data_IF_530285755920
#
_entry.id   IF_530285755920
#
_cell.length_a   1.000
_cell.length_b   1.000
_cell.length_c   1.000
_cell.angle_alpha   90.00
_cell.angle_beta   90.00
_cell.angle_gamma   90.00
#
_symmetry.space_group_name_H-M   'P 1'
#
loop_
_entity.id
_entity.type
_entity.pdbx_description
1 polymer ?
#
# COMPACT_ATOMS: atom_id res chain seq x y z
N UNK A 1 7.49 -44.63 -0.85
CA UNK A 1 7.33 -44.54 0.41
C UNK A 1 8.94 -44.01 1.48
N UNK A 2 8.24 -42.54 1.56
CA UNK A 2 9.23 -41.88 2.58
C UNK A 2 8.43 -41.15 3.25
N UNK A 3 8.20 -41.36 4.45
CA UNK A 3 8.63 -41.66 5.75
C UNK A 3 8.31 -40.34 6.50
N UNK A 4 7.12 -40.26 6.80
CA UNK A 4 6.78 -39.33 7.97
C UNK A 4 7.40 -39.30 9.12
N UNK A 5 8.30 -38.27 9.16
CA UNK A 5 8.59 -37.72 10.16
C UNK A 5 8.32 -35.87 10.13
N UNK A 6 7.60 -35.07 11.05
CA UNK A 6 6.84 -34.07 11.12
C UNK A 6 8.53 -33.52 11.72
N UNK A 7 9.39 -33.19 11.33
CA UNK A 7 10.63 -32.66 11.84
C UNK A 7 10.36 -31.72 13.29
N UNK A 8 10.78 -32.69 13.63
CA UNK A 8 10.70 -32.82 15.32
C UNK A 8 11.91 -31.56 15.72
N UNK A 9 11.54 -29.96 15.59
CA UNK A 9 11.99 -28.68 15.80
C UNK A 9 13.57 -29.57 17.05
N UNK A 10 14.93 -29.37 16.58
CA UNK A 10 15.57 -29.85 17.62
C UNK A 10 16.20 -28.59 17.92
N UNK A 11 15.97 -28.14 19.17
CA UNK A 11 17.03 -26.88 18.92
C UNK A 11 17.64 -26.82 19.95
N UNK A 12 18.78 -25.85 19.36
CA UNK A 12 20.41 -26.17 20.31
C UNK A 12 20.51 -25.70 21.35
N UNK A 13 21.06 -26.63 22.56
CA UNK A 13 20.90 -26.53 23.51
C UNK A 13 19.99 -27.07 24.61
N UNK A 14 19.24 -28.15 23.74
CA UNK A 14 17.77 -28.70 24.58
C UNK A 14 16.87 -27.88 25.30
N UNK A 15 16.41 -27.06 24.78
CA UNK A 15 15.61 -25.36 25.02
C UNK A 15 14.17 -26.20 24.72
N UNK A 16 12.83 -25.45 25.27
CA UNK A 16 11.77 -26.13 24.74
C UNK A 16 11.43 -25.39 22.91
N UNK A 17 11.55 -25.75 21.80
CA UNK A 17 11.26 -24.84 20.33
C UNK A 17 10.17 -23.92 20.63
N UNK A 18 9.07 -23.91 21.37
CA UNK A 18 8.31 -23.11 21.76
C UNK A 18 8.76 -21.79 22.25
N UNK A 19 9.18 -22.21 23.57
CA UNK A 19 9.75 -20.82 24.49
C UNK A 19 10.89 -19.89 23.37
N UNK A 20 11.50 -20.81 22.65
CA UNK A 20 12.46 -19.63 22.33
C UNK A 20 11.92 -19.05 21.12
N UNK A 21 10.87 -19.74 20.06
CA UNK A 21 10.49 -19.18 18.84
C UNK A 21 9.48 -17.85 19.56
N UNK A 22 8.71 -17.98 20.53
CA UNK A 22 7.62 -16.92 21.62
C UNK A 22 8.56 -15.84 21.95
N UNK A 23 9.79 -15.94 22.38
CA UNK A 23 10.81 -15.21 22.60
C UNK A 23 11.15 -14.39 21.82
N UNK A 24 11.87 -14.89 20.70
CA UNK A 24 12.09 -14.46 19.88
C UNK A 24 11.14 -13.41 18.97
N UNK A 25 10.04 -14.02 19.08
CA UNK A 25 8.71 -13.80 18.16
C UNK A 25 8.66 -11.83 19.10
N UNK A 26 8.36 -12.40 20.79
CA UNK A 26 7.86 -10.69 21.51
C UNK A 26 9.10 -9.95 20.90
N UNK A 27 10.64 -10.41 21.32
CA UNK A 27 11.79 -9.36 21.33
C UNK A 27 12.02 -8.51 19.97
N UNK A 28 11.93 -9.72 18.80
CA UNK A 28 11.56 -8.95 17.26
C UNK A 28 10.40 -8.02 17.15
N UNK A 29 9.60 -8.10 17.73
CA UNK A 29 7.99 -7.52 17.70
C UNK A 29 8.33 -6.51 18.39
N UNK A 30 9.09 -6.11 19.88
CA UNK A 30 9.22 -5.12 20.38
C UNK A 30 10.02 -3.93 20.27
N UNK A 31 11.17 -4.43 19.17
CA UNK A 31 12.52 -3.77 18.96
C UNK A 31 11.92 -3.18 17.41
N UNK A 32 11.42 -3.79 16.59
CA UNK A 32 10.00 -3.24 16.12
C UNK A 32 9.36 -1.90 16.32
N UNK A 33 8.57 -2.52 17.24
CA UNK A 33 7.86 -0.94 17.62
C UNK A 33 9.00 0.16 18.55
N UNK A 34 9.97 0.01 18.89
CA UNK A 34 11.39 1.18 19.60
C UNK A 34 11.33 2.23 17.84
N UNK A 35 11.02 1.28 17.08
CA UNK A 35 11.52 1.95 15.63
C UNK A 35 13.44 2.50 15.52
N UNK A 36 14.13 2.07 16.52
CA UNK A 36 15.14 2.49 16.45
C UNK A 36 16.27 1.81 15.44
N UNK A 37 15.93 1.10 14.73
CA UNK A 37 16.35 -0.42 14.04
C UNK A 37 15.57 -0.61 13.03
N UNK A 38 16.36 -0.40 11.94
CA UNK A 38 15.24 -0.61 10.69
C UNK A 38 14.49 -2.09 10.52
N UNK A 39 13.55 -2.17 10.61
CA UNK A 39 12.47 -3.15 10.43
C UNK A 39 12.95 -4.43 9.53
N UNK A 40 13.58 -4.09 8.59
CA UNK A 40 13.56 -5.37 7.65
C UNK A 40 15.10 -6.10 8.46
N UNK A 41 15.92 -4.89 8.70
CA UNK A 41 17.41 -6.03 9.87
C UNK A 41 16.71 -6.66 10.94
N UNK A 42 15.91 -6.41 11.73
CA UNK A 42 15.39 -6.85 12.61
C UNK A 42 14.71 -8.26 12.63
N UNK A 43 13.62 -8.43 11.76
CA UNK A 43 13.03 -9.01 11.26
C UNK A 43 14.00 -10.50 10.34
N UNK A 44 14.82 -10.06 9.39
CA UNK A 44 15.85 -10.87 9.00
C UNK A 44 16.75 -11.71 9.38
N UNK A 45 17.45 -11.14 11.05
CA UNK A 45 18.03 -11.26 12.15
C UNK A 45 17.27 -12.03 12.78
N UNK A 46 15.97 -12.13 13.04
CA UNK A 46 15.02 -12.94 13.52
C UNK A 46 15.02 -14.22 13.07
N UNK A 47 14.42 -14.14 11.57
CA UNK A 47 14.01 -15.12 10.85
C UNK A 47 15.85 -16.33 10.62
N UNK A 48 16.77 -15.54 10.36
CA UNK A 48 17.94 -16.35 10.60
C UNK A 48 18.27 -16.96 11.97
N UNK A 49 17.89 -16.07 12.98
CA UNK A 49 18.24 -17.18 14.45
C UNK A 49 17.20 -18.24 14.47
N UNK A 50 16.02 -18.43 14.22
CA UNK A 50 14.96 -19.38 14.34
C UNK A 50 15.72 -20.38 13.08
N UNK A 51 16.25 -20.36 12.23
CA UNK A 51 16.65 -21.30 11.69
C UNK A 51 18.48 -21.86 12.32
N UNK A 52 19.02 -21.17 12.18
CA UNK A 52 19.91 -21.27 13.14
C UNK A 52 19.93 -22.19 14.43
N UNK A 53 19.44 -21.38 15.34
CA UNK A 53 18.55 -21.95 16.57
C UNK A 53 18.13 -23.47 16.77
N UNK A 54 17.93 -23.83 15.37
CA UNK A 54 16.93 -25.46 15.24
C UNK A 54 15.55 -24.84 15.73
N UNK A 55 14.88 -23.74 15.54
CA UNK A 55 13.45 -24.09 15.20
C UNK A 55 12.79 -24.20 14.23
N UNK A 56 13.17 -23.51 13.12
CA UNK A 56 12.82 -24.09 11.95
C UNK A 56 14.34 -24.56 11.46
N UNK A 57 13.61 -25.47 9.84
CA UNK A 57 15.09 -25.99 9.12
C UNK A 57 14.87 -25.25 7.66
N UNK A 58 15.46 -24.80 7.02
CA UNK A 58 15.69 -24.15 6.18
C UNK A 58 14.57 -24.25 4.68
N UNK A 59 14.16 -25.69 4.61
CA UNK A 59 12.97 -25.88 3.82
C UNK A 59 11.63 -25.17 4.46
N UNK A 60 11.08 -25.71 5.59
CA UNK A 60 10.21 -25.00 6.19
C UNK A 60 10.09 -23.61 6.35
N UNK A 61 11.35 -22.98 6.98
CA UNK A 61 10.82 -21.76 6.59
C UNK A 61 10.65 -21.07 5.44
N UNK A 62 11.07 -21.29 3.92
CA UNK A 62 11.01 -21.12 3.06
C UNK A 62 9.82 -21.18 2.55
N UNK A 63 8.81 -22.62 2.88
CA UNK A 63 7.32 -23.18 3.17
C UNK A 63 6.77 -22.11 3.69
N UNK A 64 7.11 -21.06 4.84
CA UNK A 64 6.71 -20.45 5.50
C UNK A 64 6.53 -18.54 4.89
N UNK A 65 7.10 -18.55 4.20
CA UNK A 65 6.91 -17.80 3.26
C UNK A 65 5.86 -17.48 2.52
N UNK A 66 5.21 -16.58 2.62
CA UNK A 66 3.89 -16.49 2.12
C UNK A 66 4.44 -15.44 0.10
N UNK A 67 4.01 -16.10 -0.15
CA UNK A 67 4.43 -15.40 -1.86
C UNK A 67 3.47 -15.04 -2.57
N UNK A 68 1.74 -15.09 -2.05
CA UNK A 68 1.10 -14.78 -2.27
C UNK A 68 1.44 -13.18 -2.03
N UNK A 69 1.28 -12.85 -0.30
CA UNK A 69 1.46 -11.48 0.04
C UNK A 69 2.89 -10.49 -0.50
N UNK A 70 3.93 -11.31 -0.69
CA UNK A 70 5.20 -10.70 -1.36
C UNK A 70 4.89 -10.66 -2.77
N UNK A 71 4.40 -11.24 -3.96
CA UNK A 71 3.96 -10.93 -5.13
C UNK A 71 3.15 -10.36 -5.04
N UNK A 72 1.99 -9.74 -4.56
CA UNK A 72 0.96 -8.73 -4.56
C UNK A 72 1.59 -7.43 -4.23
N UNK A 73 2.18 -7.18 -3.58
CA UNK A 73 2.32 -6.11 -3.08
C UNK A 73 4.09 -5.64 -3.71
N UNK A 74 4.89 -6.23 -4.57
CA UNK A 74 5.44 -5.75 -5.21
C UNK A 74 4.92 -5.63 -7.35
N UNK A 75 3.96 -6.42 -6.98
CA UNK A 75 2.65 -6.16 -8.33
C UNK A 75 2.39 -4.95 -8.33
N UNK A 76 2.16 -4.52 -6.85
CA UNK A 76 0.83 -3.70 -6.64
C UNK A 76 2.19 -2.07 -6.61
N UNK A 77 2.96 -1.70 -6.17
CA UNK A 77 4.22 -1.29 -5.79
C UNK A 77 4.49 -1.13 -7.77
N UNK A 78 4.90 -1.56 -8.28
CA UNK A 78 5.51 -1.48 -9.47
C UNK A 78 4.94 -0.45 -10.25
N UNK A 79 3.02 -1.24 -10.07
CA UNK A 79 1.95 -0.40 -10.81
C UNK A 79 1.93 0.90 -10.75
N UNK A 80 1.91 1.29 -9.27
CA UNK A 80 2.44 2.55 -9.20
C UNK A 80 3.20 3.33 -8.89
N UNK A 81 4.45 2.93 -8.63
CA UNK A 81 5.81 3.73 -9.46
C UNK A 81 5.80 4.12 -10.72
N UNK A 82 4.78 3.13 -11.94
CA UNK A 82 5.09 3.44 -13.15
C UNK A 82 3.77 4.70 -13.47
N UNK A 83 2.17 4.63 -12.48
CA UNK A 83 1.15 5.20 -12.33
C UNK A 83 1.58 6.81 -12.74
N UNK A 84 2.47 7.10 -11.14
CA UNK A 84 2.68 7.93 -10.59
C UNK A 84 3.64 9.41 -12.08
N UNK A 85 4.42 8.42 -12.87
CA UNK A 85 5.14 9.26 -14.28
C UNK A 85 3.97 9.94 -14.53
N UNK A 86 2.56 9.13 -14.85
CA UNK A 86 1.43 9.98 -16.22
C UNK A 86 0.84 10.77 -15.29
N UNK A 87 1.23 11.58 -14.11
CA UNK A 87 0.79 12.66 -13.52
C UNK A 87 -0.57 12.81 -13.01
N UNK A 88 -1.27 10.99 -13.03
CA UNK A 88 -2.77 10.99 -12.65
C UNK A 88 -2.93 11.50 -11.16
N UNK A 89 -2.24 11.49 -10.02
CA UNK A 89 -2.72 12.01 -8.97
C UNK A 89 -2.72 13.44 -8.51
N UNK A 90 -1.76 14.72 -9.66
CA UNK A 90 -1.51 15.75 -9.52
C UNK A 90 -3.09 16.13 -10.13
N UNK A 91 -3.50 15.39 -11.28
CA UNK A 91 -4.74 16.08 -12.08
C UNK A 91 -5.95 15.55 -11.16
N UNK A 92 -5.80 14.11 -10.41
CA UNK A 92 -6.70 14.11 -9.27
C UNK A 92 -7.15 15.10 -8.21
N UNK A 93 -6.32 16.06 -7.81
CA UNK A 93 -6.39 16.60 -6.94
C UNK A 93 -6.06 17.79 -7.09
N UNK A 94 -5.69 18.35 -8.48
CA UNK A 94 -6.54 19.56 -8.89
C UNK A 94 -8.01 19.71 -9.29
N UNK A 95 -8.57 18.47 -10.20
CA UNK A 95 -9.84 18.13 -10.49
C UNK A 95 -10.80 18.90 -9.17
N UNK A 96 -10.33 18.17 -8.29
CA UNK A 96 -10.98 17.76 -6.76
C UNK A 96 -10.95 18.76 -6.10
N UNK A 97 -10.16 19.63 -6.36
CA UNK A 97 -10.15 20.93 -5.82
C UNK A 97 -10.95 22.57 -6.27
N UNK A 98 -11.04 22.17 -7.99
CA UNK A 98 -11.79 23.11 -8.89
C UNK A 98 -13.44 22.60 -9.16
N UNK A 99 -13.64 21.21 -8.55
CA UNK A 99 -15.17 20.47 -8.65
C UNK A 99 -16.07 21.26 -7.27
N UNK A 100 -15.20 21.80 -6.58
CA UNK A 100 -15.88 22.53 -5.14
C UNK A 100 -15.31 23.98 -5.46
N UNK A 101 -15.49 24.69 -6.81
CA UNK A 101 -15.18 26.21 -6.62
C UNK A 101 -14.00 26.56 -5.88
N UNK A 102 -13.04 25.90 -5.03
CA UNK A 102 -11.86 26.35 -5.13
C UNK A 102 -12.52 26.83 -3.27
N UNK A 103 -13.64 26.07 -2.65
CA UNK A 103 -13.75 26.31 -1.10
C UNK A 103 -12.96 25.31 -0.64
N UNK A 104 -12.33 26.13 0.73
CA UNK A 104 -11.30 25.73 1.67
C UNK A 104 -11.99 24.61 2.51
N UNK A 105 -13.12 24.85 2.74
CA UNK A 105 -14.14 22.93 3.29
C UNK A 105 -14.53 22.18 2.34
N UNK A 106 -14.83 22.63 1.07
CA UNK A 106 -14.94 21.84 0.16
C UNK A 106 -13.57 21.05 -0.14
N UNK A 107 -12.38 21.78 -0.28
CA UNK A 107 -11.10 21.05 -1.01
C UNK A 107 -10.79 19.87 0.35
N UNK A 108 -11.27 20.24 1.12
CA UNK A 108 -10.07 19.29 2.56
C UNK A 108 -11.26 18.18 1.92
N UNK A 109 -12.68 17.84 2.42
CA UNK A 109 -13.34 17.03 1.74
C UNK A 109 -13.01 16.25 0.41
N UNK A 110 -12.95 16.80 -0.66
CA UNK A 110 -12.54 16.25 -1.32
C UNK A 110 -11.49 15.69 -1.51
N UNK A 111 -10.06 16.37 -1.35
CA UNK A 111 -9.07 15.60 -1.08
C UNK A 111 -9.07 14.31 -0.08
N UNK A 112 -9.81 14.56 0.76
CA UNK A 112 -9.83 13.59 1.68
C UNK A 112 -10.28 12.02 1.18
N UNK A 113 -11.73 12.04 0.06
CA UNK A 113 -12.27 11.67 -0.51
C UNK A 113 -11.31 10.68 -1.72
N UNK A 114 -10.91 12.39 -2.59
CA UNK A 114 -10.07 11.38 -3.85
C UNK A 114 -9.08 10.29 -2.80
N UNK A 115 -8.28 10.86 -1.96
CA UNK A 115 -7.50 10.19 -1.24
C UNK A 115 -7.73 9.00 -0.92
N UNK A 116 -9.24 9.12 0.05
CA UNK A 116 -9.59 7.29 0.19
C UNK A 116 -10.16 6.62 -0.62
N UNK A 117 -10.40 6.75 -1.95
CA UNK A 117 -10.91 5.81 -2.86
C UNK A 117 -9.45 5.49 -3.67
N UNK A 118 -8.37 6.55 -3.83
CA UNK A 118 -7.27 6.42 -4.44
C UNK A 118 -6.30 4.74 -3.72
N UNK A 119 -6.82 5.02 -2.30
CA UNK A 119 -5.81 4.32 -1.37
C UNK A 119 -6.57 3.06 -0.78
N UNK A 120 -7.92 3.29 -1.24
CA UNK A 120 -8.38 1.68 -1.33
C UNK A 120 -7.64 0.73 -2.57
N UNK A 121 -7.60 1.46 -3.89
CA UNK A 121 -7.14 0.70 -5.04
C UNK A 121 -5.32 0.03 -4.70
N UNK A 122 -4.78 1.18 -4.24
CA UNK A 122 -3.10 2.28 -4.14
C UNK A 122 -2.91 1.92 -2.63
N UNK A 123 -1.48 1.76 -2.46
CA UNK A 123 -0.70 1.98 -1.10
C UNK A 123 -1.35 3.06 -0.46
N UNK A 124 -1.11 3.27 0.67
CA UNK A 124 -1.48 4.24 1.92
C UNK A 124 -0.46 5.67 2.01
N UNK A 125 0.81 4.55 2.14
CA UNK A 125 1.94 5.81 2.06
C UNK A 125 2.27 6.50 0.37
N UNK A 126 2.09 5.72 -0.30
CA UNK A 126 2.53 6.49 -1.73
C UNK A 126 1.28 7.36 -1.96
N UNK A 127 -0.10 7.02 -1.72
CA UNK A 127 -1.06 7.53 -2.06
C UNK A 127 -0.85 9.32 -1.45
N UNK A 128 -0.43 9.00 0.15
CA UNK A 128 0.02 10.51 0.55
C UNK A 128 0.98 11.00 -0.14
N UNK A 129 2.27 10.73 -0.38
CA UNK A 129 3.38 11.48 -0.93
C UNK A 129 3.00 11.74 -2.27
N UNK A 130 2.20 11.14 -2.77
CA UNK A 130 1.84 12.06 -4.50
C UNK A 130 0.74 13.14 -4.17
N UNK A 131 0.08 13.00 -3.48
CA UNK A 131 -1.19 13.77 -3.11
C UNK A 131 -0.98 15.08 -2.51
N UNK A 132 0.15 14.98 -1.41
CA UNK A 132 0.67 15.83 -0.17
C UNK A 132 1.02 17.46 -0.94
N UNK A 133 1.99 16.65 -2.41
CA UNK A 133 2.85 18.18 -2.61
C UNK A 133 1.77 19.08 -2.93
N UNK A 134 0.97 18.21 -3.96
CA UNK A 134 -0.25 19.26 -4.93
C UNK A 134 -1.20 19.75 -4.10
N UNK A 135 -1.26 19.25 -2.63
CA UNK A 135 -2.00 19.96 -1.65
C UNK A 135 -1.41 21.01 -0.99
N UNK A 136 -0.36 21.16 -1.00
CA UNK A 136 0.60 22.17 -0.15
C UNK A 136 0.62 23.03 -0.92
N UNK A 137 0.58 22.93 -2.75
CA UNK A 137 0.57 23.64 -3.60
C UNK A 137 -1.31 25.14 -3.39
N UNK A 138 -1.81 23.81 -3.74
CA UNK A 138 -3.29 24.28 -3.52
C UNK A 138 -3.79 25.21 -2.50
N UNK A 139 -2.91 24.89 -0.79
CA UNK A 139 -3.11 25.54 -0.04
C UNK A 139 -2.60 27.04 0.81
N UNK A 140 -1.29 26.53 -0.24
CA UNK A 140 -0.45 27.83 -0.51
C UNK A 140 -1.29 29.01 -1.10
N UNK A 141 -1.51 29.15 -2.64
CA UNK A 141 -2.30 29.76 -3.06
C UNK A 141 -4.12 30.26 -2.72
N UNK A 142 -4.69 29.06 -1.98
CA UNK A 142 -5.27 29.54 -1.04
C UNK A 142 -5.22 30.51 0.28
N UNK A 143 -3.92 30.84 0.71
CA UNK A 143 -3.34 31.98 2.10
C UNK A 143 -4.24 30.78 3.28
N UNK A 144 -4.22 29.52 3.29
CA UNK A 144 -4.89 28.46 4.28
C UNK A 144 -3.33 27.59 5.27
N UNK A 145 -3.96 27.27 6.09
CA UNK A 145 -3.16 26.37 6.41
C UNK A 145 -3.16 24.76 6.24
N UNK A 146 -1.72 24.47 5.89
CA UNK A 146 -2.32 23.39 4.77
C UNK A 146 -1.94 21.72 6.18
N UNK A 147 -1.82 21.94 7.60
CA UNK A 147 -2.39 20.97 8.49
C UNK A 147 -3.46 20.43 8.14
N UNK A 148 -4.85 21.22 8.25
CA UNK A 148 -6.02 20.51 8.49
C UNK A 148 -6.04 19.73 7.24
N UNK A 149 -5.81 19.40 5.98
CA UNK A 149 -5.89 19.11 4.82
C UNK A 149 -4.93 18.20 4.77
N UNK A 150 -3.50 17.94 4.94
CA UNK A 150 -2.29 17.15 5.50
C UNK A 150 -3.17 16.08 6.40
N UNK A 151 -3.68 16.49 7.45
CA UNK A 151 -4.47 15.63 8.35
C UNK A 151 -5.40 14.97 8.21
N UNK A 152 -6.49 15.37 7.87
CA UNK A 152 -7.44 14.74 6.69
C UNK A 152 -7.25 14.01 5.92
N UNK A 153 -5.98 13.96 5.11
CA UNK A 153 -5.87 13.57 3.87
C UNK A 153 -5.20 11.85 4.35
N UNK A 154 -3.96 12.08 5.70
CA UNK A 154 -3.50 10.96 6.21
C UNK A 154 -4.40 10.40 6.86
N UNK A 155 -5.26 10.42 7.78
CA UNK A 155 -6.82 9.88 8.10
C UNK A 155 -7.56 8.83 6.90
N UNK A 156 -7.72 9.72 6.01
CA UNK A 156 -8.60 9.18 5.06
C UNK A 156 -8.05 8.36 4.10
N UNK A 157 -6.41 8.67 3.90
CA UNK A 157 -5.69 7.59 3.02
C UNK A 157 -5.70 6.06 4.05
N UNK A 158 -5.36 5.83 5.72
CA UNK A 158 -5.95 4.82 6.28
C UNK A 158 -7.01 3.91 6.17
N UNK A 159 -7.83 5.00 6.26
CA UNK A 159 -9.00 4.51 6.28
C UNK A 159 -10.08 3.91 4.88
N UNK A 160 -9.30 4.95 3.53
CA UNK A 160 -9.71 4.00 2.36
C UNK A 160 -8.93 2.93 2.23
N UNK A 161 -7.50 2.63 2.83
CA UNK A 161 -6.53 1.68 2.39
C UNK A 161 -7.26 0.51 3.19
N UNK A 162 -8.21 0.55 4.29
CA UNK A 162 -8.49 -0.29 4.97
C UNK A 162 -9.62 -1.21 3.93
N UNK A 163 -10.42 -0.12 2.71
CA UNK A 163 -11.33 -0.92 2.71
C UNK A 163 -11.20 -2.11 1.32
N UNK A 164 -9.85 -2.25 1.18
CA UNK A 164 -10.04 -3.56 0.46
C UNK A 164 -8.67 -4.25 0.60
N UNK A 165 -8.25 -5.60 -0.02
CA UNK A 165 -7.38 -6.65 0.49
C UNK A 165 -6.24 -5.99 0.23
N UNK A 166 -6.35 -5.04 -0.53
CA UNK A 166 -4.79 -4.48 -1.12
C UNK A 166 -4.09 -3.24 -0.49
N UNK A 167 -4.95 -2.27 0.16
CA UNK A 167 -4.95 -0.67 0.65
C UNK A 167 -3.69 -0.42 1.69
N UNK A 168 -3.49 -2.00 2.30
CA UNK A 168 -2.64 -1.97 3.39
C UNK A 168 -1.83 -3.35 3.80
N UNK A 169 -0.59 -3.39 3.48
CA UNK A 169 -0.03 -4.94 4.27
C UNK A 169 -0.43 -5.87 5.46
N UNK A 170 -0.90 -4.93 6.83
CA UNK A 170 -1.94 -5.81 7.58
C UNK A 170 -3.00 -6.54 7.16
N UNK A 171 -3.76 -5.82 6.03
CA UNK A 171 -5.10 -6.51 5.42
C UNK A 171 -4.73 -7.77 4.04
N UNK A 172 -3.55 -7.93 3.16
CA UNK A 172 -2.61 -8.63 2.63
C UNK A 172 -2.70 -9.57 3.36
N UNK A 173 -1.98 -9.64 5.01
CA UNK A 173 -1.62 -10.79 5.75
C UNK A 173 -2.88 -11.20 6.17
N UNK A 174 -3.84 -11.08 6.78
CA UNK A 174 -5.49 -11.02 7.15
C UNK A 174 -5.77 -11.82 5.97
N UNK A 175 -5.67 -11.79 4.48
CA UNK A 175 -6.45 -11.81 3.36
C UNK A 175 -6.01 -13.64 3.32
N UNK A 176 -4.64 -13.48 3.13
CA UNK A 176 -3.98 -14.66 3.05
C UNK A 176 -3.96 -15.86 4.34
N UNK A 177 -4.10 -15.50 5.69
CA UNK A 177 -3.99 -16.25 6.64
C UNK A 177 -5.11 -16.93 6.77
N UNK A 178 -6.50 -16.01 6.23
CA UNK A 178 -7.50 -16.24 6.46
C UNK A 178 -8.55 -16.97 4.98
N UNK A 179 -8.33 -16.91 3.98
CA UNK A 179 -8.69 -17.36 2.74
C UNK A 179 -9.50 -16.42 2.02
N UNK A 180 -9.68 -14.92 2.86
CA UNK A 180 -10.82 -14.23 2.38
C UNK A 180 -10.46 -13.07 1.27
N UNK A 181 -11.45 -12.93 0.19
CA UNK A 181 -11.35 -12.24 -1.22
C UNK A 181 -11.09 -11.11 -1.24
N UNK A 182 -10.86 -10.45 -1.99
CA UNK A 182 -10.72 -8.98 -2.36
C UNK A 182 -12.41 -8.55 -2.16
N UNK A 183 -13.55 -8.92 -2.57
CA UNK A 183 -14.38 -8.88 -2.29
C UNK A 183 -15.26 -8.86 -1.54
N UNK A 184 -14.65 -10.02 -0.79
CA UNK A 184 -14.91 -10.43 1.07
C UNK A 184 -14.56 -8.94 1.87
N UNK A 185 -13.46 -8.62 1.78
CA UNK A 185 -13.33 -6.94 2.27
C UNK A 185 -14.07 -6.29 1.98
N UNK A 186 -14.27 -5.88 0.33
CA UNK A 186 -15.04 -4.50 -0.01
C UNK A 186 -16.49 -4.83 0.21
N UNK A 187 -17.13 -6.00 0.19
CA UNK A 187 -18.60 -6.29 0.78
C UNK A 187 -18.57 -5.92 1.99
N UNK A 188 -17.89 -6.08 3.11
CA UNK A 188 -17.88 -5.85 4.30
C UNK A 188 -17.64 -4.56 5.13
N UNK A 189 -16.11 -4.08 4.63
CA UNK A 189 -15.76 -2.84 4.85
C UNK A 189 -16.37 -1.67 4.27
N UNK A 190 -16.39 -1.66 3.35
CA UNK A 190 -17.35 -0.55 2.46
C UNK A 190 -17.74 0.42 3.44
N UNK A 191 -19.14 -0.33 4.02
CA UNK A 191 -20.10 0.11 4.53
C UNK A 191 -19.46 0.99 5.50
N UNK A 192 -18.68 0.07 6.34
CA UNK A 192 -18.34 0.76 7.60
C UNK A 192 -17.38 1.82 7.55
N UNK A 193 -16.48 1.46 6.46
CA UNK A 193 -15.55 3.09 6.18
C UNK A 193 -16.34 4.12 5.58
N UNK A 194 -17.69 3.85 4.88
CA UNK A 194 -18.65 5.26 5.08
C UNK A 194 -18.62 6.16 6.05
N UNK A 195 -19.00 5.11 6.62
CA UNK A 195 -19.69 5.71 8.55
C UNK A 195 -18.46 5.64 8.77
N UNK A 196 -16.87 5.56 9.31
CA UNK A 196 -15.92 5.98 9.53
C UNK A 196 -15.51 7.84 8.64
N UNK A 197 -15.58 7.42 7.66
CA UNK A 197 -15.41 8.54 7.19
C UNK A 197 -16.22 9.79 7.27
N UNK A 198 -17.40 9.69 7.62
CA UNK A 198 -18.37 10.97 7.88
C UNK A 198 -18.24 10.68 9.74
N UNK A 199 -17.79 9.86 10.16
CA UNK A 199 -17.23 10.18 11.87
C UNK A 199 -15.66 11.09 11.60
N UNK A 200 -14.75 10.73 11.16
CA UNK A 200 -13.33 11.31 11.00
C UNK A 200 -13.95 12.94 10.61
N UNK A 201 -14.53 13.15 9.41
CA UNK A 201 -14.55 14.36 8.64
C UNK A 201 -15.64 15.46 9.99
N UNK A 202 -16.60 14.84 10.18
CA UNK A 202 -17.21 15.56 11.42
C UNK A 202 -16.31 16.30 12.59
N UNK A 203 -15.62 15.74 13.16
CA UNK A 203 -14.80 16.37 13.94
C UNK A 203 -13.77 17.48 13.40
N UNK A 204 -13.43 17.17 12.66
CA UNK A 204 -12.58 17.54 11.20
C UNK A 204 -13.15 19.46 10.93
N UNK A 205 -14.67 19.01 10.70
CA UNK A 205 -15.38 20.25 10.51
C UNK A 205 -15.46 21.29 11.48
N UNK A 206 -15.55 20.64 12.76
CA UNK A 206 -15.72 21.22 14.03
C UNK A 206 -14.43 22.10 14.32
N UNK A 207 -13.15 21.61 14.28
CA UNK A 207 -12.20 21.72 14.80
C UNK A 207 -11.53 22.68 13.84
N UNK A 208 -11.26 22.34 12.68
CA UNK A 208 -11.00 23.86 11.44
C UNK A 208 -11.61 24.01 10.55
N UNK A 209 -12.73 23.32 10.18
CA UNK A 209 -13.03 23.70 8.63
C UNK A 209 -14.60 24.57 8.92
N UNK A 210 -14.37 25.51 9.98
CA UNK A 210 -15.08 26.18 10.13
C UNK A 210 -14.59 27.39 10.15
N UNK A 211 -13.51 27.67 10.57
CA UNK A 211 -12.57 28.91 10.65
C UNK A 211 -11.82 28.98 8.90
N UNK A 212 -12.00 27.53 8.15
CA UNK A 212 -11.22 27.58 6.93
C UNK A 212 -12.15 28.68 6.02
N UNK A 213 -10.94 30.09 5.40
CA UNK A 213 -11.81 30.99 4.58
C UNK A 213 -10.43 31.03 4.14
N UNK A 214 -11.06 31.38 2.67
CA UNK A 214 -9.68 32.13 1.86
C UNK A 214 -10.74 33.12 1.11
N UNK A 215 -10.20 34.35 0.65
CA UNK A 215 -10.46 35.36 -0.27
C UNK A 215 -10.83 35.05 -1.76
N UNK A 216 -11.99 35.21 -2.37
CA UNK A 216 -12.60 35.04 -3.56
C UNK A 216 -11.21 35.07 -4.58
N UNK A 217 -10.35 36.15 -4.44
CA UNK A 217 -9.09 36.26 -5.06
C UNK A 217 -8.17 35.18 -5.39
N UNK A 218 -8.12 34.58 -3.87
CA UNK A 218 -7.16 33.39 -3.77
C UNK A 218 -7.66 32.22 -4.39
N UNK A 219 -9.01 32.16 -4.17
CA UNK A 219 -9.88 30.74 -4.84
C UNK A 219 -9.96 31.07 -6.40
N UNK A 220 -9.58 32.27 -7.05
CA UNK A 220 -9.97 32.48 -8.61
C UNK A 220 -8.53 31.99 -9.07
N UNK A 221 -7.23 31.97 -8.02
CA UNK A 221 -6.00 31.54 -8.28
C UNK A 221 -6.04 29.84 -8.86
N UNK A 222 -6.20 29.60 -7.46
CA UNK A 222 -6.64 27.99 -7.66
C UNK A 222 -7.71 27.39 -9.00
N UNK A 223 -8.62 28.25 -9.24
CA UNK A 223 -9.53 27.71 -10.53
C UNK A 223 -8.94 27.83 -12.11
N UNK A 224 -7.76 29.29 -11.84
CA UNK A 224 -6.53 29.35 -12.90
C UNK A 224 -5.87 28.31 -13.20
N UNK A 225 -5.74 27.16 -12.15
CA UNK A 225 -4.92 25.71 -12.58
C UNK A 225 -5.72 25.03 -13.56
N UNK A 226 -4.50 24.43 -14.38
CA UNK A 226 -5.41 23.63 -15.42
C UNK A 226 -4.75 22.07 -15.32
N UNK A 227 -5.87 21.35 -14.76
CA UNK A 227 -5.39 20.16 -14.27
C UNK A 227 -4.97 19.14 -15.68
N UNK A 228 -5.31 19.35 -16.73
CA UNK A 228 -4.50 18.84 -17.77
C UNK A 228 -2.93 19.02 -17.87
N UNK A 229 -2.70 19.93 -17.62
CA UNK A 229 -1.50 19.94 -17.78
C UNK A 229 -0.26 19.61 -17.04
N UNK A 230 -1.12 19.00 -15.34
CA UNK A 230 -0.53 17.90 -14.20
C UNK A 230 -0.54 16.44 -15.22
N UNK A 231 -0.77 16.14 -16.34
CA UNK A 231 -0.61 15.14 -17.24
C UNK A 231 0.00 15.29 -17.84
N UNK A 232 1.20 14.21 -17.77
CA UNK A 232 2.74 14.68 -18.45
C UNK A 232 2.53 13.97 -19.35
N UNK A 233 2.18 12.64 -19.64
CA UNK A 233 2.25 11.85 -21.00
C UNK A 233 0.98 10.87 -20.81
N UNK A 234 0.14 11.18 -21.69
CA UNK A 234 -1.47 11.11 -21.51
C UNK A 234 -1.84 9.92 -22.37
N UNK A 235 -0.52 8.73 -22.61
CA UNK A 235 -0.51 7.58 -23.50
C UNK A 235 -0.66 6.72 -22.65
N UNK A 236 0.64 7.26 -21.56
CA UNK A 236 1.05 6.13 -20.75
C UNK A 236 -0.01 6.36 -19.17
N UNK A 237 -0.99 7.22 -19.35
CA UNK A 237 -2.19 7.34 -18.33
C UNK A 237 -3.15 6.58 -18.71
N UNK A 238 -3.36 6.48 -20.04
CA UNK A 238 -4.62 5.53 -20.70
C UNK A 238 -4.13 4.20 -20.59
N UNK A 239 -2.47 3.62 -20.39
CA UNK A 239 -2.17 2.75 -20.17
C UNK A 239 -2.37 2.27 -19.17
N UNK A 240 -1.85 2.65 -17.93
CA UNK A 240 -1.99 2.91 -16.51
C UNK A 240 -2.67 3.00 -16.08
N UNK A 241 -4.51 3.31 -16.72
CA UNK A 241 -5.93 3.14 -16.30
C UNK A 241 -6.53 2.05 -16.99
N UNK A 242 -6.15 1.76 -17.82
CA UNK A 242 -6.22 -0.19 -18.26
C UNK A 242 -5.91 -0.87 -17.73
N UNK A 243 -4.82 -0.84 -17.22
CA UNK A 243 -4.24 -2.19 -16.72
C UNK A 243 -4.73 -1.99 -15.20
N UNK A 244 -4.76 -0.83 -14.41
CA UNK A 244 -5.19 -0.79 -13.12
C UNK A 244 -6.54 -1.21 -13.30
N UNK A 245 -7.58 -0.68 -13.95
CA UNK A 245 -8.72 -1.63 -14.76
C UNK A 245 -9.37 -3.21 -14.84
N UNK A 246 -8.68 -3.80 -15.59
CA UNK A 246 -7.69 -5.32 -15.53
C UNK A 246 -7.19 -5.56 -14.34
N UNK A 247 -6.43 -5.75 -13.79
CA UNK A 247 -6.09 -5.83 -12.51
C UNK A 247 -7.18 -5.77 -11.31
N UNK A 248 -7.69 -4.67 -11.24
CA UNK A 248 -9.39 -4.57 -10.24
C UNK A 248 -10.10 -5.54 -10.65
N UNK A 249 -11.00 -5.77 -12.13
CA UNK A 249 -11.35 -6.89 -12.28
C UNK A 249 -10.93 -8.17 -12.51
N UNK A 250 -9.41 -8.66 -12.34
CA UNK A 250 -9.50 -9.47 -12.03
C UNK A 250 -9.00 -9.75 -10.53
N UNK A 251 -9.00 -9.00 -9.17
CA UNK A 251 -9.46 -9.31 -8.29
C UNK A 251 -10.28 -9.48 -8.15
N UNK A 252 -11.46 -8.62 -8.96
CA UNK A 252 -12.79 -9.25 -8.02
C UNK A 252 -13.46 -10.70 -9.01
N UNK A 253 -12.86 -11.36 -9.74
CA UNK A 253 -13.19 -12.23 -10.27
C UNK A 253 -12.17 -13.67 -9.87
N UNK A 254 -11.33 -13.10 -9.09
CA UNK A 254 -9.85 -13.57 -9.09
C UNK A 254 -10.52 -15.51 -8.44
N UNK A 255 -11.46 -15.60 -7.36
CA UNK A 255 -11.60 -16.49 -7.18
C UNK A 255 -12.60 -17.32 -8.20
N UNK A 256 -13.36 -16.79 -9.37
CA UNK A 256 -13.79 -17.75 -9.91
C UNK A 256 -13.12 -17.95 -11.10
N UNK A 257 -11.54 -17.89 -11.40
CA UNK A 257 -10.38 -17.95 -12.54
C UNK A 257 -9.86 -19.14 -11.82
N UNK A 258 -10.24 -19.04 -10.16
CA UNK A 258 -8.91 -20.06 -9.61
C UNK A 258 -7.15 -19.11 -9.94
N UNK A 259 -7.63 -17.67 -9.81
CA UNK A 259 -6.34 -17.04 -9.33
C UNK A 259 -6.01 -16.40 -8.00
N UNK A 260 -4.57 -16.60 -8.04
CA UNK A 260 -4.44 -15.88 -6.68
C UNK A 260 -4.07 -14.72 -6.81
N UNK A 261 -4.38 -13.62 -5.84
CA UNK A 261 -3.87 -11.99 -5.88
C UNK A 261 -2.60 -11.85 -6.24
N UNK A 262 -1.25 -12.53 -5.90
CA UNK A 262 0.02 -11.95 -6.67
C UNK A 262 0.05 -12.50 -7.88
N UNK A 263 -0.81 -13.84 -8.28
CA UNK A 263 -0.98 -13.92 -9.92
C UNK A 263 -1.35 -12.58 -11.21
N UNK A 264 -2.56 -11.77 -10.53
CA UNK A 264 -3.20 -10.83 -10.78
C UNK A 264 -1.99 -9.53 -10.57
N UNK A 265 -1.57 -8.88 -9.87
CA UNK A 265 -0.98 -7.80 -9.63
C UNK A 265 0.01 -8.25 -10.47
N UNK A 266 1.00 -9.72 -10.24
CA UNK A 266 1.72 -9.46 -10.64
C UNK A 266 2.37 -9.28 -12.50
N UNK A 267 1.16 -10.11 -13.12
CA UNK A 267 0.87 -9.96 -14.59
C UNK A 267 0.35 -8.80 -14.89
N UNK A 268 -0.41 -7.43 -13.89
CA UNK A 268 -0.64 -6.71 -14.83
C UNK A 268 0.66 -5.52 -14.61
N UNK A 269 1.06 -5.51 -13.16
CA UNK A 269 2.57 -4.83 -13.33
C UNK A 269 3.32 -5.07 -14.30
N UNK A 270 3.99 -6.40 -15.03
CA UNK A 270 4.33 -6.71 -15.90
C UNK A 270 3.83 -6.56 -17.64
N UNK A 271 2.39 -6.58 -17.76
CA UNK A 271 1.82 -6.13 -18.90
C UNK A 271 1.77 -4.24 -18.76
N UNK A 272 1.90 -3.66 -17.77
CA UNK A 272 2.24 -2.37 -17.46
C UNK A 272 3.67 -1.72 -18.01
N UNK A 273 4.97 -2.76 -17.09
CA UNK A 273 5.72 -2.48 -17.77
C UNK A 273 6.21 -2.40 -19.08
N UNK A 274 5.76 -3.80 -20.14
CA UNK A 274 5.60 -3.72 -20.97
C UNK A 274 4.89 -2.52 -21.91
N UNK A 275 3.41 -2.43 -21.84
CA UNK A 275 3.44 -1.24 -22.48
C UNK A 275 3.49 0.08 -22.24
N UNK A 276 4.49 0.54 -21.26
CA UNK A 276 5.37 1.85 -21.09
C UNK A 276 6.44 1.83 -21.66
N UNK A 277 7.31 0.58 -22.49
CA UNK A 277 8.32 0.61 -22.49
C UNK A 277 7.89 0.25 -23.98
N UNK A 278 7.05 -0.12 -24.63
CA UNK A 278 6.60 -0.91 -25.83
C UNK A 278 6.97 0.58 -27.07
N UNK A 279 7.96 0.16 -28.00
CA UNK A 279 8.34 1.26 -28.66
C UNK A 279 9.61 1.98 -28.61
N UNK A 280 10.12 2.02 -27.51
CA UNK A 280 11.38 2.10 -27.30
C UNK A 280 12.50 1.34 -27.19
N UNK A 281 14.02 1.58 -27.77
CA UNK A 281 15.08 0.90 -27.21
C UNK A 281 15.77 0.18 -26.10
N UNK A 282 16.33 -0.94 -26.31
CA UNK A 282 16.24 -1.78 -25.35
C UNK A 282 16.99 -1.21 -23.94
N UNK A 283 18.10 0.33 -23.91
CA UNK A 283 18.73 0.81 -23.10
C UNK A 283 17.51 1.66 -22.79
N UNK A 284 16.44 1.92 -23.10
CA UNK A 284 16.10 3.00 -22.49
C UNK A 284 14.38 1.84 -21.77
N UNK A 285 14.66 0.76 -22.34
CA UNK A 285 13.72 0.06 -21.37
C UNK A 285 14.18 -0.75 -20.23
N UNK A 286 15.52 -0.85 -20.35
CA UNK A 286 16.41 -1.47 -18.92
C UNK A 286 16.55 -0.19 -17.51
N UNK A 287 16.77 1.00 -18.19
CA UNK A 287 16.52 2.26 -17.33
C UNK A 287 15.20 2.40 -16.46
N UNK A 288 14.16 2.79 -17.87
CA UNK A 288 12.89 2.69 -16.82
C UNK A 288 12.59 1.58 -15.90
N UNK A 289 12.33 0.39 -16.77
CA UNK A 289 12.44 -0.77 -15.86
C UNK A 289 13.27 -0.34 -14.09
N UNK A 290 14.36 -0.48 -14.32
CA UNK A 290 15.06 0.12 -12.81
C UNK A 290 15.04 0.77 -12.58
N UNK A 291 14.18 1.81 -12.89
CA UNK A 291 13.55 3.13 -11.89
C UNK A 291 12.24 2.53 -11.06
N UNK A 292 11.45 2.17 -11.97
CA UNK A 292 10.19 1.30 -11.04
C UNK A 292 10.55 0.49 -10.28
N UNK A 293 11.46 -0.32 -10.12
CA UNK A 293 12.03 -1.35 -9.33
C UNK A 293 12.84 -0.10 -8.37
N UNK A 294 13.27 0.64 -8.29
CA UNK A 294 13.53 1.37 -6.98
C UNK A 294 13.10 2.10 -5.97
N UNK A 295 11.75 2.39 -7.08
CA UNK A 295 10.43 2.88 -5.79
C UNK A 295 9.65 1.34 -5.51
N UNK A 296 9.92 0.01 -5.34
CA UNK A 296 9.92 -0.57 -4.46
C UNK A 296 10.21 -0.53 -3.35
N UNK A 297 9.34 -0.53 -2.60
CA UNK A 297 9.60 -0.42 -1.18
C UNK A 297 10.33 -1.68 -0.22
N UNK A 298 11.67 -2.11 -1.10
CA UNK A 298 12.15 -3.68 -0.31
C UNK A 298 12.79 -3.51 1.21
N UNK A 299 12.71 -2.45 1.72
CA UNK A 299 12.41 -2.77 3.40
C UNK A 299 11.25 -3.43 3.75
N UNK A 300 10.08 -2.69 3.55
CA UNK A 300 9.04 -3.64 3.72
C UNK A 300 9.07 -5.31 3.04
N UNK A 301 8.98 -5.10 1.99
CA UNK A 301 9.32 -6.32 1.42
C UNK A 301 10.22 -7.66 1.81
N UNK A 302 11.56 -7.17 2.79
CA UNK A 302 12.24 -8.21 3.62
C UNK A 302 11.97 -8.57 4.75
N UNK A 303 11.04 -7.29 5.40
CA UNK A 303 10.48 -7.08 6.56
C UNK A 303 9.35 -8.40 6.75
N UNK A 304 8.40 -8.26 5.82
CA UNK A 304 7.57 -9.26 5.76
C UNK A 304 8.09 -10.66 5.28
N UNK A 305 9.15 -10.79 4.61
CA UNK A 305 9.66 -12.03 4.28
C UNK A 305 9.92 -12.66 6.18
N UNK A 306 11.02 -11.49 6.93
CA UNK A 306 11.57 -12.08 7.97
C UNK A 306 10.64 -12.49 9.09
N UNK A 307 8.96 -11.86 8.64
CA UNK A 307 8.31 -11.68 9.51
C UNK A 307 7.47 -13.52 9.43
N UNK A 308 7.50 -13.56 8.34
CA UNK A 308 6.15 -14.66 7.82
C UNK A 308 7.42 -15.40 8.16
N UNK A 309 8.49 -16.01 8.19
CA UNK A 309 9.60 -16.89 9.23
C UNK A 309 9.52 -17.08 10.51
N UNK A 310 9.36 -15.73 10.93
CA UNK A 310 9.53 -15.91 12.64
C UNK A 310 7.86 -16.16 12.86
N UNK A 311 6.73 -16.06 11.81
CA UNK A 311 5.36 -16.48 12.94
C UNK A 311 5.32 -17.86 12.20
N UNK A 312 5.55 -18.40 11.08
CA UNK A 312 5.61 -20.08 11.12
C UNK A 312 6.44 -20.87 11.86
N UNK A 313 7.68 -19.51 12.26
CA UNK A 313 8.13 -20.56 13.64
C UNK A 313 7.48 -20.47 15.04
N UNK A 314 7.06 -19.31 15.37
CA UNK A 314 5.77 -20.27 16.46
C UNK A 314 4.96 -20.90 16.09
N UNK A 315 4.47 -21.16 15.16
CA UNK A 315 3.15 -22.03 15.01
C UNK A 315 3.63 -23.36 14.84
N UNK A 316 4.62 -23.28 14.15
CA UNK A 316 5.11 -25.06 13.98
C UNK A 316 5.83 -25.66 14.77
N UNK A 317 5.58 -24.35 16.48
CA UNK A 317 6.42 -25.02 17.74
C UNK A 317 4.96 -25.79 19.10
N UNK A 318 3.91 -24.98 18.59
CA UNK A 318 2.71 -24.93 19.82
C UNK A 318 1.45 -26.18 18.42
#
# INVERSE_FOLDING_TARGET
MHGSEAGAASVLFGLNPMWVAAILFAITYIVVMTEKVNRAIVSLLAAGLMIVLGVLNQETAIRGIDFNTIGLLIGMMVIVAITRQSGVFQFLAIWAAKKVDARPWGILVMIALVTAVTSALLDNVTTVLLVAPVTLLITEELKVSPYPYLFAMIFSSNIGGTATLIGDPPNIMIGSATGLTFNDFAYNLMPVIVVIMAVTLIPIYFIWGRHLKAAPEDRQRVMQFNAREAITDPRLLKQCLSVIGLVIGGFVFAKALHLEAATVAMTGAALLLLLANFGHDAEHQSKHVLEAFNEVEWITIFFFVGLFIVVHGVDGTG
#
